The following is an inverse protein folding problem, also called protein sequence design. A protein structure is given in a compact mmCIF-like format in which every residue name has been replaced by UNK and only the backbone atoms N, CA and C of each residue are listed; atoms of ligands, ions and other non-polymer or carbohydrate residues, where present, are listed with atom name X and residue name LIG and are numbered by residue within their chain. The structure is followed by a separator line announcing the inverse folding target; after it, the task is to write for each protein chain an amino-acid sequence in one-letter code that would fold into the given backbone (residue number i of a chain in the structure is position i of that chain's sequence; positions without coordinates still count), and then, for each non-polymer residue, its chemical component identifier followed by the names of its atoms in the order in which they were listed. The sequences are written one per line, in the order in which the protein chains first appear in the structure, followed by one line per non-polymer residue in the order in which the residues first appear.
data_IF_701908992548
#
_entry.id   IF_701908992548
#
_cell.length_a   1.000
_cell.length_b   1.000
_cell.length_c   1.000
_cell.angle_alpha   90.00
_cell.angle_beta   90.00
_cell.angle_gamma   90.00
#
_symmetry.space_group_name_H-M   'P 1'
#
loop_
_entity.id
_entity.type
_entity.pdbx_description
1 polymer ?
#
# COMPACT_ATOMS: atom_id res chain seq x y z
N UNK A 1 -68.29 16.35 42.47
CA UNK A 1 -67.68 15.30 41.18
C UNK A 1 -67.10 15.67 40.64
N UNK A 2 -65.85 15.10 40.60
CA UNK A 2 -64.61 15.40 39.82
C UNK A 2 -64.98 14.81 38.14
N UNK A 3 -64.50 15.83 37.64
CA UNK A 3 -64.72 14.89 35.95
C UNK A 3 -63.06 14.87 35.73
N UNK A 4 -63.01 13.42 35.19
CA UNK A 4 -61.64 13.14 35.14
C UNK A 4 -61.37 13.40 33.62
N UNK A 5 -60.25 14.26 33.41
CA UNK A 5 -59.99 14.29 32.28
C UNK A 5 -58.46 13.46 31.85
N UNK A 6 -59.33 12.82 30.77
CA UNK A 6 -58.20 11.87 30.14
C UNK A 6 -57.20 12.52 28.72
N UNK A 7 -56.28 12.47 29.02
CA UNK A 7 -54.46 13.13 28.22
C UNK A 7 -54.77 12.11 27.14
N UNK A 8 -54.76 11.60 26.15
CA UNK A 8 -54.49 11.37 24.79
C UNK A 8 -53.26 11.48 24.76
N UNK A 9 -52.29 10.78 24.99
CA UNK A 9 -50.71 11.25 24.14
C UNK A 9 -50.83 10.70 23.19
N UNK A 10 -50.60 11.15 21.94
CA UNK A 10 -50.19 10.96 20.74
C UNK A 10 -48.23 10.66 20.21
N UNK A 11 -48.36 9.27 20.46
CA UNK A 11 -47.12 9.22 20.16
C UNK A 11 -46.76 9.13 18.61
N UNK A 12 -45.93 10.36 17.86
CA UNK A 12 -45.63 10.41 17.05
C UNK A 12 -44.42 8.89 16.73
N UNK A 13 -44.66 8.29 16.07
CA UNK A 13 -43.09 7.78 15.33
C UNK A 13 -42.63 8.30 14.08
N UNK A 14 -41.63 9.31 14.44
CA UNK A 14 -40.48 9.44 13.11
C UNK A 14 -39.72 8.17 12.39
N UNK A 15 -40.23 7.86 11.71
CA UNK A 15 -39.60 7.12 10.52
C UNK A 15 -38.96 8.14 9.81
N UNK A 16 -38.03 7.41 10.09
CA UNK A 16 -36.50 8.56 9.85
C UNK A 16 -36.54 7.20 8.53
N UNK A 17 -36.17 8.36 6.84
CA UNK A 17 -36.16 7.55 5.79
C UNK A 17 -35.12 6.55 5.68
N UNK A 18 -35.30 5.43 5.48
CA UNK A 18 -34.13 4.03 5.42
C UNK A 18 -33.67 5.03 4.25
N UNK A 19 -32.35 5.28 4.49
CA UNK A 19 -31.17 6.06 3.94
C UNK A 19 -31.24 4.59 2.67
N UNK A 20 -31.44 4.64 1.23
CA UNK A 20 -31.64 4.17 -0.06
C UNK A 20 -30.15 3.67 0.21
N UNK A 21 -29.95 2.50 0.67
CA UNK A 21 -28.15 1.95 0.28
C UNK A 21 -28.00 2.00 -1.72
N UNK A 22 -26.80 3.07 -1.90
CA UNK A 22 -27.19 3.05 -3.32
C UNK A 22 -26.28 1.69 -4.09
N UNK A 23 -27.03 0.70 -4.59
CA UNK A 23 -26.93 -0.37 -4.73
C UNK A 23 -25.60 -0.53 -5.67
N UNK A 24 -24.25 -1.09 -5.47
CA UNK A 24 -22.97 -0.55 -6.44
C UNK A 24 -23.20 -1.61 -7.76
N UNK A 25 -22.77 -1.19 -9.07
CA UNK A 25 -23.16 -2.05 -10.40
C UNK A 25 -22.83 -2.99 -9.62
N UNK A 26 -22.60 -4.39 -10.92
CA UNK A 26 -21.80 -5.62 -10.09
C UNK A 26 -20.29 -5.40 -11.06
N UNK A 27 -19.36 -5.44 -9.90
CA UNK A 27 -18.35 -5.74 -10.28
C UNK A 27 -17.91 -4.56 -10.64
N UNK A 28 -18.29 -3.60 -10.02
CA UNK A 28 -17.49 -1.81 -9.63
C UNK A 28 -16.56 -1.64 -9.42
N UNK A 29 -16.04 -2.92 -8.41
CA UNK A 29 -14.76 -2.81 -7.74
C UNK A 29 -13.79 -3.91 -8.22
N UNK A 30 -13.89 -4.39 -9.53
CA UNK A 30 -13.38 -5.55 -10.20
C UNK A 30 -12.14 -4.98 -10.42
N UNK A 31 -11.70 -3.99 -10.82
CA UNK A 31 -10.54 -3.50 -11.47
C UNK A 31 -9.75 -2.48 -10.27
N UNK A 32 -10.47 -2.27 -9.04
CA UNK A 32 -9.60 -1.31 -7.87
C UNK A 32 -8.48 -2.96 -7.21
N UNK A 33 -8.51 -3.74 -7.65
CA UNK A 33 -7.22 -5.08 -6.96
C UNK A 33 -6.44 -4.40 -6.95
N UNK A 34 -5.12 -4.08 -5.74
CA UNK A 34 -3.92 -4.09 -6.37
C UNK A 34 -3.29 -4.91 -6.71
N UNK A 35 -1.89 -4.22 -7.39
CA UNK A 35 -1.28 -5.28 -8.04
C UNK A 35 -0.83 -6.74 -7.14
N UNK A 36 -0.50 -8.06 -7.04
CA UNK A 36 -0.23 -8.58 -5.97
C UNK A 36 1.22 -9.25 -6.36
N UNK A 37 1.38 -10.03 -5.47
CA UNK A 37 3.13 -10.84 -5.49
C UNK A 37 3.39 -11.91 -5.71
N UNK A 38 3.70 -13.14 -6.46
CA UNK A 38 4.00 -13.88 -6.50
C UNK A 38 5.02 -14.19 -5.02
N UNK A 39 4.25 -15.17 -4.26
CA UNK A 39 4.95 -15.90 -3.39
C UNK A 39 6.00 -17.20 -4.23
N UNK A 40 7.24 -16.91 -3.33
CA UNK A 40 8.13 -18.32 -4.05
C UNK A 40 8.49 -19.32 -3.01
N UNK A 41 7.84 -19.44 -2.23
CA UNK A 41 8.04 -20.10 -0.94
C UNK A 41 6.77 -21.05 -0.14
N UNK A 42 6.66 -22.53 -0.69
CA UNK A 42 5.67 -23.00 -0.36
C UNK A 42 5.20 -22.70 1.52
N UNK A 43 6.23 -22.29 2.05
CA UNK A 43 6.02 -22.39 3.66
C UNK A 43 4.80 -21.35 3.64
N UNK A 44 3.41 -21.35 4.34
CA UNK A 44 2.93 -20.47 4.83
C UNK A 44 2.92 -19.71 5.32
N UNK A 45 4.33 -19.32 6.26
CA UNK A 45 4.58 -18.72 7.24
C UNK A 45 6.28 -18.13 6.65
N UNK A 46 6.22 -18.01 5.47
CA UNK A 46 7.18 -17.60 4.75
C UNK A 46 6.29 -16.66 3.27
N UNK A 47 6.44 -15.38 3.10
CA UNK A 47 6.63 -14.60 1.89
C UNK A 47 8.08 -14.31 1.72
N UNK A 48 8.06 -15.19 0.45
CA UNK A 48 9.68 -15.04 -0.68
C UNK A 48 9.24 -14.42 -2.14
N UNK A 49 9.71 -13.16 -2.35
CA UNK A 49 9.54 -12.52 -3.26
C UNK A 49 10.46 -11.64 -3.94
N UNK A 50 10.06 -11.71 -5.21
CA UNK A 50 10.82 -10.81 -5.95
C UNK A 50 10.34 -9.21 -6.27
N UNK A 51 11.22 -8.57 -6.26
CA UNK A 51 10.82 -6.86 -6.00
C UNK A 51 12.25 -6.59 -7.25
N UNK A 52 11.60 -5.62 -8.08
CA UNK A 52 12.52 -4.74 -9.45
C UNK A 52 12.05 -3.35 -9.25
N UNK A 53 12.89 -2.69 -8.93
CA UNK A 53 12.74 -1.27 -8.93
C UNK A 53 13.22 -1.03 -10.51
N UNK A 54 12.29 -0.16 -11.36
CA UNK A 54 12.63 -0.18 -13.02
C UNK A 54 11.65 1.11 -13.30
N UNK A 55 12.57 1.61 -14.24
CA UNK A 55 11.42 2.53 -14.97
C UNK A 55 10.38 2.02 -15.78
N UNK A 56 8.83 2.37 -15.82
CA UNK A 56 7.86 1.88 -16.21
C UNK A 56 6.61 2.78 -16.90
N UNK A 57 6.22 2.36 -17.35
CA UNK A 57 4.47 3.62 -18.24
C UNK A 57 3.69 2.73 -18.06
N UNK A 58 2.97 3.79 -17.04
CA UNK A 58 1.31 3.71 -16.89
C UNK A 58 0.68 4.52 -16.71
N UNK A 59 -0.64 4.35 -17.44
CA UNK A 59 -1.80 5.18 -17.66
C UNK A 59 -1.93 5.89 -16.72
N UNK A 60 -2.09 7.19 -16.10
CA UNK A 60 -2.55 8.05 -14.93
C UNK A 60 -3.65 9.01 -15.67
N UNK A 61 -3.35 9.13 -16.95
CA UNK A 61 -4.52 9.98 -17.09
C UNK A 61 -4.89 9.25 -18.66
N UNK A 62 -6.32 9.06 -18.85
CA UNK A 62 -6.89 8.95 -20.03
C UNK A 62 -6.03 8.50 -21.26
N UNK A 63 -5.39 7.77 -21.67
CA UNK A 63 -4.65 7.75 -23.09
C UNK A 63 -3.30 8.05 -23.29
N UNK A 64 -3.26 8.99 -21.98
CA UNK A 64 -1.67 8.59 -21.96
C UNK A 64 -0.54 8.16 -20.81
N UNK A 65 0.42 7.72 -21.67
CA UNK A 65 1.44 7.28 -20.66
C UNK A 65 2.82 7.74 -19.75
N UNK A 66 2.85 7.24 -19.02
CA UNK A 66 3.80 8.29 -18.14
C UNK A 66 4.93 7.81 -17.53
N UNK A 67 5.82 7.86 -17.66
CA UNK A 67 7.14 7.18 -17.07
C UNK A 67 6.80 7.28 -15.85
N UNK A 68 7.23 6.22 -14.87
CA UNK A 68 7.10 6.29 -13.56
C UNK A 68 8.18 5.67 -13.00
N UNK A 69 8.84 5.67 -11.89
CA UNK A 69 9.75 4.57 -11.11
C UNK A 69 8.47 3.68 -10.07
N UNK A 70 8.66 2.35 -10.60
CA UNK A 70 7.96 1.39 -10.12
C UNK A 70 8.61 0.22 -9.79
N UNK A 71 7.86 -0.38 -9.16
CA UNK A 71 8.34 -1.40 -7.81
C UNK A 71 7.29 -2.58 -8.95
N UNK A 72 7.91 -3.43 -9.46
CA UNK A 72 7.46 -4.66 -10.41
C UNK A 72 6.39 -4.14 -11.84
N UNK A 73 6.64 -2.65 -12.11
CA UNK A 73 6.39 -2.06 -13.20
C UNK A 73 4.78 -1.38 -13.09
N UNK A 74 3.97 -2.01 -11.23
CA UNK A 74 2.57 -1.25 -11.20
C UNK A 74 2.87 0.14 -10.37
N UNK A 75 2.15 1.43 -10.11
CA UNK A 75 1.75 2.41 -9.27
C UNK A 75 0.29 2.43 -8.66
N UNK A 76 0.52 1.88 -7.52
CA UNK A 76 1.29 1.62 -6.40
C UNK A 76 2.30 0.43 -6.82
N UNK A 77 3.70 -0.10 -6.01
CA UNK A 77 3.85 -1.50 -5.85
C UNK A 77 2.92 -2.58 -5.53
N UNK A 78 3.35 -3.50 -5.61
CA UNK A 78 2.09 -4.86 -5.43
C UNK A 78 2.39 -4.27 -3.65
N UNK A 79 1.09 -5.21 -3.25
CA UNK A 79 0.72 -5.33 -1.90
C UNK A 79 1.33 -6.36 -1.20
N UNK A 80 2.01 -6.20 -0.18
CA UNK A 80 2.36 -6.95 0.49
C UNK A 80 1.32 -7.50 1.38
N UNK A 81 0.83 -9.11 1.90
CA UNK A 81 -0.13 -9.16 3.28
C UNK A 81 0.49 -10.47 3.90
N UNK A 82 0.63 -10.08 4.96
CA UNK A 82 1.40 -11.25 5.75
C UNK A 82 0.84 -10.96 7.12
N UNK A 83 1.37 -11.90 8.52
CA UNK A 83 0.51 -11.68 9.56
C UNK A 83 1.76 -11.87 10.76
N UNK A 84 1.52 -11.32 11.69
CA UNK A 84 2.77 -11.80 13.02
C UNK A 84 3.07 -12.71 12.72
N UNK A 85 4.77 -13.07 12.64
CA UNK A 85 5.47 -13.70 13.12
C UNK A 85 5.87 -14.62 11.51
N UNK A 86 5.23 -14.26 10.62
CA UNK A 86 5.82 -14.44 9.00
C UNK A 86 7.26 -13.98 8.99
N UNK A 87 7.81 -14.93 7.89
CA UNK A 87 8.94 -14.32 7.75
C UNK A 87 9.15 -13.68 6.39
N UNK A 88 9.56 -12.26 5.99
CA UNK A 88 9.73 -11.91 4.88
C UNK A 88 10.52 -11.90 4.15
N UNK A 89 10.94 -12.51 2.58
CA UNK A 89 12.63 -12.46 2.02
C UNK A 89 12.19 -11.75 0.84
N UNK A 90 12.60 -10.93 0.40
CA UNK A 90 12.69 -10.00 -0.64
C UNK A 90 14.14 -10.20 -1.37
N UNK A 91 14.25 -10.47 -2.63
CA UNK A 91 15.26 -10.74 -3.74
C UNK A 91 15.32 -9.00 -4.48
N UNK A 92 15.84 -8.49 -4.21
CA UNK A 92 15.29 -7.21 -4.49
C UNK A 92 16.60 -6.65 -5.67
N UNK A 93 15.97 -6.29 -6.88
CA UNK A 93 17.24 -6.16 -7.61
C UNK A 93 16.43 -4.34 -8.70
N UNK A 94 17.81 -3.43 -8.34
CA UNK A 94 17.66 -2.06 -8.60
C UNK A 94 17.94 -2.38 -9.81
N UNK A 95 17.11 -1.78 -10.91
CA UNK A 95 17.30 -1.36 -12.53
C UNK A 95 16.89 -0.27 -12.86
N UNK A 96 17.00 0.86 -11.82
CA UNK A 96 16.86 2.24 -11.48
C UNK A 96 18.38 2.96 -12.75
N UNK A 97 18.39 4.50 -12.87
CA UNK A 97 19.37 4.89 -13.25
C UNK A 97 20.52 5.29 -11.97
N UNK A 98 19.51 5.38 -10.96
CA UNK A 98 19.99 5.62 -9.50
C UNK A 98 19.84 4.71 -8.34
N UNK A 99 20.60 4.81 -7.63
CA UNK A 99 20.94 3.67 -6.62
C UNK A 99 19.88 3.72 -5.05
N UNK A 100 19.38 3.05 -5.15
CA UNK A 100 18.02 2.96 -4.15
C UNK A 100 18.13 2.32 -2.80
N UNK A 101 17.18 2.08 -2.18
CA UNK A 101 17.34 1.46 -0.81
C UNK A 101 15.03 0.76 -1.13
N UNK A 102 15.22 0.28 0.04
CA UNK A 102 13.49 -0.36 0.34
C UNK A 102 14.04 0.03 2.22
N UNK A 103 12.78 1.52 2.23
CA UNK A 103 12.56 1.11 3.93
C UNK A 103 11.42 0.68 4.27
N UNK A 104 11.22 -0.27 5.28
CA UNK A 104 9.97 -0.63 5.76
C UNK A 104 9.55 0.16 6.31
N UNK A 105 8.45 1.19 6.20
CA UNK A 105 7.95 2.72 7.01
C UNK A 105 7.22 2.06 8.32
N UNK A 106 7.50 2.41 9.17
CA UNK A 106 6.78 2.35 10.84
C UNK A 106 7.20 0.99 11.24
N UNK A 107 7.56 -0.41 10.59
CA UNK A 107 7.75 -1.67 10.75
C UNK A 107 9.04 -1.15 11.94
N UNK A 108 9.56 -2.63 12.60
CA UNK A 108 10.56 -2.76 13.89
C UNK A 108 11.13 -3.83 13.08
N UNK A 109 12.51 -3.36 12.50
CA UNK A 109 13.32 -4.19 11.59
C UNK A 109 14.69 -4.22 11.93
N UNK A 110 15.56 -5.70 11.80
CA UNK A 110 16.82 -5.96 11.95
C UNK A 110 17.48 -4.00 11.32
N UNK A 111 18.11 -3.37 12.25
CA UNK A 111 19.01 -2.22 11.45
C UNK A 111 20.04 -2.59 10.51
N UNK A 112 20.28 -4.11 9.42
CA UNK A 112 20.66 -4.74 8.68
C UNK A 112 20.07 -4.31 7.13
N UNK A 113 18.69 -4.42 7.66
CA UNK A 113 17.13 -4.69 6.81
C UNK A 113 16.48 -3.53 6.76
N UNK A 114 16.63 -2.34 7.48
CA UNK A 114 16.06 -1.32 7.40
C UNK A 114 16.01 -0.07 6.05
N UNK A 115 17.04 -0.18 5.14
CA UNK A 115 17.22 0.14 4.35
C UNK A 115 17.50 1.74 4.32
N UNK A 116 17.67 2.55 5.60
CA UNK A 116 18.44 3.76 5.57
C UNK A 116 19.95 3.84 5.02
N UNK A 117 19.56 4.64 4.10
CA UNK A 117 21.45 4.74 3.42
C UNK A 117 23.09 4.81 4.23
N UNK A 118 23.37 4.01 3.65
CA UNK A 118 24.87 4.50 4.75
C UNK A 118 25.00 4.32 6.52
N UNK A 119 24.12 3.30 6.72
CA UNK A 119 24.10 2.48 7.45
C UNK A 119 22.82 1.56 7.83
N UNK A 120 23.59 0.23 8.15
CA UNK A 120 25.06 -0.15 8.22
C UNK A 120 25.13 -0.45 6.98
N UNK A 121 24.91 -0.46 5.62
CA UNK A 121 25.26 -0.36 4.34
C UNK A 121 25.41 0.53 3.23
N UNK A 122 25.79 0.56 2.31
CA UNK A 122 25.37 1.72 1.12
C UNK A 122 24.34 1.26 0.47
N UNK A 123 23.62 1.88 0.09
CA UNK A 123 22.45 1.92 -0.92
C UNK A 123 22.43 0.47 -2.58
N UNK A 124 21.29 -0.05 -2.61
CA UNK A 124 21.43 -0.85 -3.57
C UNK A 124 21.98 -0.09 -4.97
N UNK A 125 22.98 -0.61 -5.59
CA UNK A 125 23.38 0.34 -6.81
C UNK A 125 22.37 0.42 -8.04
N UNK A 126 22.53 1.37 -8.74
CA UNK A 126 22.32 1.69 -10.06
C UNK A 126 21.89 0.29 -10.73
N UNK A 127 20.97 0.01 -11.72
CA UNK A 127 21.43 -0.70 -13.00
C UNK A 127 22.26 -2.04 -13.03
N UNK A 128 21.17 -2.85 -12.16
CA UNK A 128 21.32 -4.34 -11.93
C UNK A 128 21.94 -4.39 -10.56
N UNK A 129 22.03 -3.77 -9.66
CA UNK A 129 22.71 -3.83 -8.24
C UNK A 129 21.09 -4.86 -7.63
N UNK A 130 21.94 -5.92 -6.31
CA UNK A 130 20.87 -6.50 -5.86
C UNK A 130 21.15 -6.42 -4.77
N UNK A 131 20.29 -6.97 -3.72
CA UNK A 131 20.24 -7.22 -1.91
C UNK A 131 19.29 -8.13 -1.75
N UNK A 132 19.15 -8.70 -0.62
CA UNK A 132 17.98 -9.94 0.17
C UNK A 132 17.59 -9.54 1.04
N UNK A 133 16.66 -8.35 1.41
CA UNK A 133 15.76 -7.92 2.77
C UNK A 133 15.87 -9.70 3.32
N UNK A 134 15.78 -10.20 4.47
CA UNK A 134 14.92 -10.97 5.21
C UNK A 134 15.24 -10.72 6.72
N UNK A 135 13.97 -10.58 7.04
CA UNK A 135 13.81 -10.75 8.46
C UNK A 135 11.85 -11.06 8.69
N UNK A 136 12.10 -11.15 10.01
CA UNK A 136 10.10 -11.76 10.69
C UNK A 136 9.57 -10.51 11.07
N UNK A 137 8.39 -10.67 10.96
CA UNK A 137 7.60 -9.86 11.47
C UNK A 137 6.80 -9.68 12.64
N UNK A 138 6.92 -8.34 13.39
CA UNK A 138 7.04 -8.49 14.96
C UNK A 138 5.63 -7.45 15.32
N UNK A 139 5.34 -7.00 14.28
CA UNK A 139 3.87 -5.82 14.81
C UNK A 139 2.89 -6.17 13.67
N UNK A 140 1.36 -6.13 14.08
CA UNK A 140 0.63 -5.78 13.25
C UNK A 140 0.55 -4.71 12.98
N UNK A 141 -0.82 -4.07 11.34
CA UNK A 141 -0.28 -2.78 11.25
C UNK A 141 -0.58 -2.72 9.78
N UNK A 142 -1.17 -1.09 9.41
CA UNK A 142 -0.84 -1.13 8.29
C UNK A 142 0.64 -0.25 8.11
N UNK A 143 1.43 -0.74 7.00
CA UNK A 143 2.66 -0.10 7.13
C UNK A 143 2.87 0.03 5.37
N UNK A 144 3.90 1.05 5.20
CA UNK A 144 4.34 0.69 3.64
C UNK A 144 5.69 0.76 3.34
N UNK A 145 6.41 0.48 1.91
CA UNK A 145 7.71 0.16 1.70
C UNK A 145 8.06 1.62 0.69
N UNK A 146 9.12 2.02 0.81
CA UNK A 146 9.41 3.03 -0.31
C UNK A 146 11.17 3.60 0.10
N UNK A 147 11.58 4.10 -0.57
CA UNK A 147 13.17 4.19 -0.64
C UNK A 147 13.88 5.17 0.59
N UNK A 148 14.74 4.99 0.54
CA UNK A 148 15.22 6.08 1.43
C UNK A 148 16.58 7.07 0.95
N UNK A 149 17.07 6.71 0.09
CA UNK A 149 18.07 6.95 -0.83
C UNK A 149 16.87 8.11 -1.92
N UNK A 150 17.69 9.42 -2.04
CA UNK A 150 16.82 10.62 -2.81
C UNK A 150 15.57 10.31 -2.98
N UNK A 151 15.08 10.13 -1.19
CA UNK A 151 13.69 9.94 -0.79
C UNK A 151 12.46 10.50 -1.62
N UNK A 152 12.31 11.47 -1.61
CA UNK A 152 11.71 13.05 -2.01
C UNK A 152 11.57 12.33 -3.35
N UNK A 153 12.27 12.89 -4.17
CA UNK A 153 12.17 12.41 -5.62
C UNK A 153 11.86 11.24 -6.11
N UNK A 154 12.62 10.01 -5.71
CA UNK A 154 12.77 8.60 -5.78
C UNK A 154 10.67 8.29 -5.60
N UNK A 155 9.88 8.43 -4.35
CA UNK A 155 8.72 8.54 -3.90
C UNK A 155 7.92 9.06 -4.83
N UNK A 156 8.17 10.84 -5.01
CA UNK A 156 7.29 11.57 -5.88
C UNK A 156 7.50 10.73 -7.41
N UNK A 157 8.18 9.72 -8.15
CA UNK A 157 8.22 9.01 -9.71
C UNK A 157 7.91 8.21 -9.14
N UNK A 158 7.04 7.90 -7.40
CA UNK A 158 5.98 5.97 -7.95
C UNK A 158 6.76 5.03 -6.88
N UNK A 159 8.37 5.50 -6.66
CA UNK A 159 8.53 4.23 -5.70
C UNK A 159 8.17 4.07 -4.03
N UNK A 160 7.02 3.34 -4.15
CA UNK A 160 6.06 3.08 -2.96
C UNK A 160 5.06 2.06 -3.06
N UNK A 161 4.58 0.96 -2.18
CA UNK A 161 4.06 0.20 -2.11
C UNK A 161 3.70 -0.08 -0.51
N UNK A 162 2.20 -0.91 -0.23
CA UNK A 162 1.45 -0.97 0.49
C UNK A 162 2.03 -2.63 1.92
N UNK A 163 2.02 -2.66 2.74
CA UNK A 163 1.83 -3.96 3.39
C UNK A 163 0.91 -3.82 4.23
N UNK A 164 0.46 -5.11 4.67
CA UNK A 164 -0.66 -4.79 5.45
C UNK A 164 0.09 -6.46 6.42
N UNK A 165 -0.25 -6.23 7.93
CA UNK A 165 0.56 -7.50 8.49
C UNK A 165 -0.86 -8.13 9.50
N UNK A 166 -1.62 -8.85 9.72
CA UNK A 166 -2.41 -9.26 10.43
C UNK A 166 -2.37 -9.82 11.94
N UNK A 167 -2.81 -9.61 12.45
CA UNK A 167 -3.08 -10.25 13.84
C UNK A 167 -3.77 -11.11 13.77
N UNK A 168 -3.64 -12.38 13.88
CA UNK A 168 -4.88 -13.52 13.62
C UNK A 168 -5.52 -13.42 14.37
N UNK A 169 -5.17 -12.93 15.96
CA UNK A 169 -5.97 -12.95 17.17
C UNK A 169 -6.49 -11.38 17.21
N UNK A 170 -6.66 -10.51 16.67
CA UNK A 170 -7.64 -9.62 16.08
C UNK A 170 -9.39 -9.45 16.58
N UNK A 171 -9.68 -9.06 17.02
CA UNK A 171 -11.10 -8.86 17.40
C UNK A 171 -11.57 -7.42 17.30
N UNK A 172 -12.45 -6.70 17.23
CA UNK A 172 -13.23 -7.83 16.08
C UNK A 172 -12.99 -8.22 14.74
N UNK A 173 -13.24 -9.18 13.83
CA UNK A 173 -13.14 -9.68 12.21
C UNK A 173 -14.21 -8.94 11.64
N UNK A 174 -13.85 -7.92 10.47
CA UNK A 174 -14.68 -7.52 9.87
C UNK A 174 -14.88 -8.03 8.28
N UNK A 175 -16.16 -8.43 8.01
CA UNK A 175 -16.44 -9.45 6.83
C UNK A 175 -15.81 -8.98 5.77
N UNK A 176 -15.35 -7.77 5.38
CA UNK A 176 -14.72 -7.37 4.26
C UNK A 176 -13.25 -5.87 4.65
N UNK A 177 -11.90 -6.27 4.13
CA UNK A 177 -11.11 -5.30 4.45
C UNK A 177 -10.88 -4.30 3.12
N UNK A 178 -10.69 -3.36 2.83
CA UNK A 178 -10.26 -2.32 1.90
C UNK A 178 -9.68 -1.90 2.07
N UNK A 179 -8.16 -2.08 1.01
CA UNK A 179 -6.82 -1.35 1.50
C UNK A 179 -7.03 -0.13 0.08
N UNK A 180 -6.65 1.51 0.92
CA UNK A 180 -6.79 2.62 -0.14
C UNK A 180 -5.40 3.30 -0.05
N UNK A 181 -4.57 3.70 -1.01
CA UNK A 181 -3.52 4.16 -0.95
C UNK A 181 -3.88 5.27 -1.56
N UNK A 182 -3.85 6.50 -0.78
CA UNK A 182 -4.02 8.10 -1.41
C UNK A 182 -2.45 8.53 -1.68
N UNK A 183 -2.67 9.26 -3.23
CA UNK A 183 -1.09 9.41 -3.59
C UNK A 183 -1.36 10.98 -4.75
N UNK A 184 -0.69 12.00 -4.24
CA UNK A 184 -0.87 13.05 -5.18
C UNK A 184 0.32 12.75 -6.61
N UNK A 185 0.24 13.52 -7.91
CA UNK A 185 1.41 12.89 -8.19
C UNK A 185 0.90 14.50 -9.49
N UNK A 186 2.06 15.30 -9.86
CA UNK A 186 2.34 16.45 -10.55
C UNK A 186 2.08 16.00 -11.75
N UNK A 187 1.36 16.82 -12.93
CA UNK A 187 1.04 16.04 -14.23
C UNK A 187 1.25 17.45 -15.37
N UNK A 188 2.27 17.39 -16.53
CA UNK A 188 2.03 18.16 -16.96
C UNK A 188 1.00 17.97 -17.98
N UNK A 189 0.68 19.21 -19.25
CA UNK A 189 -0.27 18.70 -19.89
C UNK A 189 -0.24 17.92 -20.99
N UNK A 190 1.16 17.00 -20.98
CA UNK A 190 1.57 15.73 -22.17
C UNK A 190 0.94 14.60 -20.76
N UNK A 191 0.81 14.73 -19.89
CA UNK A 191 0.81 13.87 -18.66
C UNK A 191 1.81 13.48 -18.43
N UNK A 192 3.05 14.20 -18.43
CA UNK A 192 4.69 13.86 -17.86
C UNK A 192 4.54 14.04 -16.71
N UNK A 193 5.30 13.50 -15.49
CA UNK A 193 5.66 14.17 -14.23
C UNK A 193 6.60 15.13 -13.97
N UNK A 194 5.71 16.42 -13.43
CA UNK A 194 6.39 17.80 -12.41
C UNK A 194 7.48 16.67 -12.27
N UNK A 195 8.80 18.10 -12.09
CA UNK A 195 9.92 17.50 -11.24
C UNK A 195 9.18 17.59 -10.17
N UNK A 196 9.86 16.48 -9.27
CA UNK A 196 9.41 16.85 -7.79
C UNK A 196 10.50 18.19 -6.87
N UNK A 197 9.89 19.10 -6.78
CA UNK A 197 10.78 20.22 -5.57
C UNK A 197 11.28 19.49 -4.76
N UNK A 198 12.18 19.23 -4.25
CA UNK A 198 13.62 19.36 -3.31
C UNK A 198 13.15 20.28 -1.99
#
# INVERSE_FOLDING_TARGET
MPILRAALAALAILLAPAAASASQPPLWDAELALPAVEDLNPDPDILEIRLEARVAEVEILPGKLTPVWSYNGGLPGPLLKLKVGDRLIVHFTNNLPEDTTIHWHGMRVPNAMDGAPNFPRPPVAARGGRFTYDFVLRDAGTFWYHPHANSAAQVGRGLYGPIIVTDPNEQPRFADDLVLILSDIGLDEAGQLLPSED
#
